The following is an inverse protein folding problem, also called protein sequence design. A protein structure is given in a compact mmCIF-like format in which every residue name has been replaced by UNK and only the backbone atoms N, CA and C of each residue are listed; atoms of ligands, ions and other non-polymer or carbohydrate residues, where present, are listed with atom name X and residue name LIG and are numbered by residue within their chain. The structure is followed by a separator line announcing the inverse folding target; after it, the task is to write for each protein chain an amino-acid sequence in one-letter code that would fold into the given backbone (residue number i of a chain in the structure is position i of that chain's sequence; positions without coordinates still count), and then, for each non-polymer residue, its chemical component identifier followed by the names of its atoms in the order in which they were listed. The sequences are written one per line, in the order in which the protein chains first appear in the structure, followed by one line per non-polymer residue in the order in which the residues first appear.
data_IF_363290547518
#
_entry.id   IF_363290547518
#
_cell.length_a   1.000
_cell.length_b   1.000
_cell.length_c   1.000
_cell.angle_alpha   90.00
_cell.angle_beta   90.00
_cell.angle_gamma   90.00
#
_symmetry.space_group_name_H-M   'P 1'
#
loop_
_entity.id
_entity.type
_entity.pdbx_description
1 polymer ?
#
# COMPACT_ATOMS: atom_id res chain seq x y z
N UNK A 1 -3.31 -13.75 -15.79
CA UNK A 1 -2.49 -12.04 -16.02
C UNK A 1 -2.45 -11.61 -15.44
N UNK A 2 -1.17 -11.00 -14.40
CA UNK A 2 -1.25 -10.23 -13.13
C UNK A 2 -1.57 -8.63 -13.57
N UNK A 3 -2.54 -7.90 -12.82
CA UNK A 3 -2.72 -6.62 -13.43
C UNK A 3 -2.01 -5.66 -13.12
N UNK A 4 -1.49 -5.36 -14.29
CA UNK A 4 0.11 -4.49 -14.46
C UNK A 4 -0.73 -2.91 -13.61
N UNK A 5 -2.21 -2.75 -13.45
CA UNK A 5 -2.67 -1.67 -12.74
C UNK A 5 -2.56 -1.51 -11.24
N UNK A 6 -2.66 -0.75 -10.40
CA UNK A 6 -2.03 -0.61 -9.11
C UNK A 6 -3.40 -0.37 -8.60
N UNK A 7 -3.64 -1.14 -7.64
CA UNK A 7 -5.24 -0.80 -6.77
C UNK A 7 -5.34 0.10 -5.90
N UNK A 8 -4.31 1.12 -5.64
CA UNK A 8 -4.14 2.28 -4.66
C UNK A 8 -4.23 3.03 -5.62
N UNK A 9 -5.23 4.53 -4.87
CA UNK A 9 -5.40 5.65 -5.68
C UNK A 9 -3.77 6.66 -5.95
N UNK A 10 -3.13 6.31 -5.14
CA UNK A 10 -1.20 6.85 -5.05
C UNK A 10 -0.95 6.33 -6.06
N UNK A 11 -0.82 4.94 -6.51
CA UNK A 11 -0.15 4.14 -7.51
C UNK A 11 -0.52 4.79 -9.17
N UNK A 12 -1.87 4.44 -8.91
CA UNK A 12 -2.57 5.09 -10.20
C UNK A 12 -2.29 6.25 -10.91
N UNK A 13 -2.21 7.25 -9.88
CA UNK A 13 -1.97 8.46 -9.87
C UNK A 13 -0.21 8.54 -11.05
N UNK A 14 0.81 8.01 -9.92
CA UNK A 14 1.91 7.64 -10.71
C UNK A 14 1.90 6.96 -11.63
N UNK A 15 1.31 6.07 -12.18
CA UNK A 15 1.26 5.50 -13.28
C UNK A 15 0.67 6.33 -14.25
N UNK A 16 -0.11 6.90 -14.15
CA UNK A 16 -0.75 7.73 -15.00
C UNK A 16 0.72 8.71 -15.69
N UNK A 17 1.26 9.78 -14.68
CA UNK A 17 2.08 10.44 -14.24
C UNK A 17 3.58 9.85 -15.09
N UNK A 18 3.98 9.12 -14.97
CA UNK A 18 4.80 8.18 -15.94
C UNK A 18 4.75 8.08 -17.19
N UNK A 19 3.41 7.50 -17.24
CA UNK A 19 2.49 7.34 -18.87
C UNK A 19 3.01 8.58 -19.53
N UNK A 20 2.40 9.18 -18.71
CA UNK A 20 2.54 10.77 -19.67
C UNK A 20 4.29 11.31 -19.57
N UNK A 21 4.80 11.23 -18.52
CA UNK A 21 6.19 11.58 -19.03
C UNK A 21 6.66 10.81 -20.04
N UNK A 22 6.59 9.48 -19.89
CA UNK A 22 7.42 8.61 -21.45
C UNK A 22 6.44 9.22 -22.43
N UNK A 23 5.29 9.60 -22.73
CA UNK A 23 4.93 9.93 -24.10
C UNK A 23 5.70 11.19 -24.69
N UNK A 24 5.83 12.10 -23.53
CA UNK A 24 6.06 13.22 -23.60
C UNK A 24 7.60 13.66 -23.90
N UNK A 25 8.57 12.25 -23.41
CA UNK A 25 9.59 12.35 -23.60
C UNK A 25 10.35 11.18 -24.42
N UNK A 26 9.03 10.81 -25.47
CA UNK A 26 9.26 10.07 -26.48
C UNK A 26 8.88 11.29 -27.43
N UNK A 27 8.12 11.78 -27.59
CA UNK A 27 7.78 13.11 -28.74
C UNK A 27 8.87 13.97 -28.88
N UNK A 28 9.53 14.56 -27.93
CA UNK A 28 10.85 15.43 -27.52
C UNK A 28 11.95 14.60 -28.23
N UNK A 29 12.22 13.07 -27.81
CA UNK A 29 13.25 12.16 -28.47
C UNK A 29 13.02 12.44 -29.97
N UNK A 30 12.19 12.01 -30.29
CA UNK A 30 11.86 11.99 -31.94
C UNK A 30 11.89 13.28 -32.73
N UNK A 31 11.27 14.45 -32.07
CA UNK A 31 11.54 15.79 -32.32
C UNK A 31 12.55 16.08 -32.57
N UNK A 32 13.61 16.33 -31.55
CA UNK A 32 15.34 16.35 -31.33
C UNK A 32 16.31 15.55 -32.22
N UNK A 33 15.90 14.33 -32.63
CA UNK A 33 16.37 13.56 -33.62
C UNK A 33 16.28 13.74 -35.08
N UNK A 34 14.68 14.32 -35.30
CA UNK A 34 14.37 14.87 -36.66
C UNK A 34 15.21 16.14 -37.28
N UNK A 35 14.99 16.82 -35.80
CA UNK A 35 16.21 17.95 -35.91
C UNK A 35 17.60 17.97 -36.19
N UNK A 36 18.16 16.58 -34.99
CA UNK A 36 19.71 16.54 -35.44
C UNK A 36 19.87 16.29 -37.17
N UNK A 37 18.73 15.30 -37.38
CA UNK A 37 19.02 14.75 -38.94
C UNK A 37 18.98 15.82 -40.03
N UNK A 38 17.90 16.72 -39.74
CA UNK A 38 18.26 17.52 -41.16
C UNK A 38 19.27 18.99 -40.73
N UNK A 39 19.94 19.09 -39.74
CA UNK A 39 21.19 19.87 -39.71
C UNK A 39 22.37 18.95 -40.37
N UNK A 40 22.20 18.08 -40.41
CA UNK A 40 23.67 17.25 -40.87
C UNK A 40 23.92 17.54 -42.53
N UNK A 41 22.08 17.35 -43.00
CA UNK A 41 21.90 17.78 -44.25
C UNK A 41 22.45 19.10 -44.76
N UNK A 42 22.37 20.01 -44.36
CA UNK A 42 22.55 21.72 -44.35
C UNK A 42 23.80 21.93 -44.48
N UNK A 43 24.46 21.07 -43.19
CA UNK A 43 26.04 20.99 -43.21
C UNK A 43 26.78 20.43 -44.04
N UNK A 44 26.33 19.35 -44.40
CA UNK A 44 26.95 18.70 -45.84
C UNK A 44 26.94 19.54 -46.97
N UNK A 45 25.58 20.17 -47.61
CA UNK A 45 25.39 21.01 -48.45
C UNK A 45 26.37 21.83 -48.62
N UNK A 46 26.16 23.52 -47.55
CA UNK A 46 26.91 24.12 -47.69
C UNK A 46 28.32 24.37 -47.44
N UNK A 47 28.61 23.38 -47.30
CA UNK A 47 30.37 23.16 -47.63
C UNK A 47 30.40 22.87 -48.96
N UNK A 48 29.87 21.85 -49.55
CA UNK A 48 30.11 21.19 -50.99
C UNK A 48 29.68 22.79 -51.93
N UNK A 49 28.61 23.41 -51.82
CA UNK A 49 28.11 24.68 -52.50
C UNK A 49 29.34 25.88 -52.08
N UNK A 50 29.42 26.13 -50.98
CA UNK A 50 30.47 27.03 -51.18
C UNK A 50 31.63 26.85 -52.17
N UNK A 51 31.99 25.38 -51.67
CA UNK A 51 33.99 24.82 -52.67
C UNK A 51 33.54 24.92 -53.99
N UNK A 52 32.49 24.67 -54.91
CA UNK A 52 32.05 23.96 -56.23
C UNK A 52 32.05 26.26 -56.28
N UNK A 53 31.04 27.15 -55.56
CA UNK A 53 31.23 28.65 -55.43
C UNK A 53 33.44 29.03 -55.66
N UNK A 54 33.74 28.42 -54.85
CA UNK A 54 35.32 29.47 -54.51
C UNK A 54 36.42 28.47 -55.79
N UNK A 55 35.84 27.34 -56.23
CA UNK A 55 36.41 26.96 -57.29
C UNK A 55 36.58 27.35 -58.59
N UNK A 56 35.11 27.39 -58.91
CA UNK A 56 34.85 28.59 -59.89
C UNK A 56 35.67 29.82 -60.52
N UNK A 57 35.18 30.27 -59.46
CA UNK A 57 36.27 31.63 -58.96
C UNK A 57 37.15 31.83 -59.29
N UNK A 58 37.92 30.81 -58.64
CA UNK A 58 39.41 30.62 -59.24
C UNK A 58 39.92 30.50 -60.69
N UNK A 59 38.65 29.77 -61.38
CA UNK A 59 39.17 29.53 -62.95
C UNK A 59 38.89 30.83 -63.92
N UNK A 60 37.71 31.67 -63.34
CA UNK A 60 37.21 32.76 -64.22
C UNK A 60 38.35 34.14 -64.11
N UNK A 61 39.60 34.24 -63.06
CA UNK A 61 40.03 35.04 -62.54
C UNK A 61 41.45 34.83 -62.89
N UNK A 62 42.11 35.73 -63.77
CA UNK A 62 43.46 36.04 -63.78
C UNK A 62 44.14 36.68 -62.45
N UNK A 63 44.77 35.85 -61.57
CA UNK A 63 45.16 35.58 -60.67
C UNK A 63 46.51 35.04 -60.58
N UNK A 64 47.79 34.94 -60.54
CA UNK A 64 48.84 34.18 -61.10
C UNK A 64 48.61 33.54 -59.83
N UNK A 65 49.13 32.07 -59.62
CA UNK A 65 49.55 31.50 -58.14
C UNK A 65 50.48 31.84 -57.97
N UNK A 66 50.42 32.39 -56.44
CA UNK A 66 51.73 32.68 -56.01
C UNK A 66 52.00 31.29 -55.42
N UNK A 67 53.65 31.17 -55.43
CA UNK A 67 54.68 29.96 -55.59
C UNK A 67 54.58 29.65 -54.53
N UNK A 68 53.65 29.37 -53.51
CA UNK A 68 53.67 28.89 -52.17
C UNK A 68 52.57 27.98 -52.13
N UNK A 69 51.75 27.90 -53.49
CA UNK A 69 50.30 27.37 -53.27
C UNK A 69 50.28 26.11 -52.94
N UNK A 70 51.04 25.13 -53.49
CA UNK A 70 51.08 23.62 -53.43
C UNK A 70 50.23 22.80 -52.45
N UNK A 71 51.00 23.64 -51.25
CA UNK A 71 50.62 22.89 -50.00
C UNK A 71 48.84 23.21 -49.55
N UNK A 72 48.15 24.56 -50.17
CA UNK A 72 47.56 24.76 -49.39
C UNK A 72 46.34 24.33 -50.80
N UNK A 73 46.57 24.52 -52.22
CA UNK A 73 45.51 23.32 -52.99
C UNK A 73 45.30 21.83 -52.49
N UNK A 74 46.44 21.20 -52.23
CA UNK A 74 46.25 19.91 -51.63
C UNK A 74 45.33 19.87 -50.24
N UNK A 75 45.23 21.08 -49.20
CA UNK A 75 44.58 20.76 -48.01
C UNK A 75 43.04 21.25 -48.35
N UNK A 76 42.88 21.24 -49.30
CA UNK A 76 41.11 21.92 -49.61
C UNK A 76 40.33 20.92 -50.92
N UNK A 77 40.92 19.76 -51.11
CA UNK A 77 39.94 18.84 -51.58
C UNK A 77 39.69 19.30 -53.57
N UNK A 78 39.72 18.91 -54.70
CA UNK A 78 39.99 19.24 -55.92
C UNK A 78 38.51 19.33 -56.29
N UNK A 79 38.34 20.12 -56.75
CA UNK A 79 36.92 19.61 -58.05
C UNK A 79 37.05 18.84 -59.15
N UNK A 80 35.89 17.94 -59.12
CA UNK A 80 36.27 17.27 -59.86
C UNK A 80 35.60 17.36 -61.19
N UNK A 81 36.25 17.91 -62.35
CA UNK A 81 35.52 18.13 -63.92
C UNK A 81 35.17 16.77 -64.81
N UNK A 82 34.35 16.72 -65.46
CA UNK A 82 33.71 15.62 -66.21
C UNK A 82 32.64 15.53 -67.58
N UNK A 83 32.93 14.97 -68.30
CA UNK A 83 31.67 15.30 -68.89
C UNK A 83 30.21 14.55 -68.83
N UNK A 84 31.05 13.74 -67.54
CA UNK A 84 29.25 12.85 -67.05
C UNK A 84 29.45 13.33 -65.58
N UNK A 85 27.98 13.40 -64.82
CA UNK A 85 27.82 13.49 -63.77
C UNK A 85 28.44 12.52 -62.69
N UNK A 86 29.20 12.53 -61.47
CA UNK A 86 29.43 11.70 -60.78
C UNK A 86 28.05 10.78 -59.59
N UNK A 87 27.22 11.90 -59.92
CA UNK A 87 25.76 10.61 -59.61
C UNK A 87 25.54 10.25 -60.50
N UNK A 88 25.24 9.37 -60.65
CA UNK A 88 25.06 8.17 -61.97
C UNK A 88 23.27 8.04 -61.81
N UNK A 89 22.74 7.40 -63.07
CA UNK A 89 21.36 7.48 -62.41
C UNK A 89 20.52 6.28 -61.89
N UNK A 90 21.83 5.25 -61.72
CA UNK A 90 21.71 4.33 -60.71
C UNK A 90 21.27 4.48 -59.50
N UNK A 91 22.22 5.82 -58.72
CA UNK A 91 22.41 6.40 -57.56
C UNK A 91 20.99 6.98 -56.89
N UNK A 92 20.74 6.86 -55.98
CA UNK A 92 19.53 7.30 -55.15
C UNK A 92 19.67 8.83 -55.17
N UNK A 93 18.91 9.56 -55.81
CA UNK A 93 18.81 11.11 -56.01
C UNK A 93 18.31 11.61 -54.32
N UNK A 94 18.69 12.80 -54.44
CA UNK A 94 18.18 13.55 -52.95
C UNK A 94 18.00 14.94 -53.37
N UNK A 95 16.92 14.86 -53.79
CA UNK A 95 15.76 16.25 -54.43
C UNK A 95 15.73 17.32 -53.43
N UNK A 96 15.38 17.12 -52.20
CA UNK A 96 15.86 18.49 -51.62
C UNK A 96 17.00 18.77 -51.19
N UNK A 97 18.13 18.26 -51.69
CA UNK A 97 19.71 18.23 -51.34
C UNK A 97 19.81 19.59 -52.53
N UNK A 98 19.40 18.62 -53.76
CA UNK A 98 19.90 19.11 -54.76
C UNK A 98 19.14 20.97 -55.32
N UNK A 99 17.95 20.79 -54.97
CA UNK A 99 16.79 22.14 -54.61
C UNK A 99 17.63 23.61 -54.09
N UNK A 100 18.21 22.84 -52.27
CA UNK A 100 18.76 23.86 -51.31
C UNK A 100 20.12 24.27 -52.05
N UNK A 101 21.13 23.39 -52.75
CA UNK A 101 21.96 23.63 -53.11
C UNK A 101 22.03 24.51 -54.71
N UNK A 102 21.23 24.07 -55.31
CA UNK A 102 20.94 25.49 -56.55
C UNK A 102 20.21 26.46 -56.09
N UNK A 103 19.34 26.68 -54.62
CA UNK A 103 19.15 28.30 -53.96
C UNK A 103 20.48 28.59 -53.74
N UNK A 104 21.03 27.79 -53.12
CA UNK A 104 22.26 28.26 -52.42
C UNK A 104 23.65 28.99 -53.83
N UNK A 105 23.41 28.31 -55.01
CA UNK A 105 23.86 28.62 -56.36
C UNK A 105 23.44 29.80 -56.52
N UNK A 106 22.56 30.23 -56.67
CA UNK A 106 21.22 31.58 -57.10
C UNK A 106 21.64 32.27 -56.36
N UNK A 107 21.63 32.14 -54.93
CA UNK A 107 22.30 33.64 -54.12
C UNK A 107 23.25 34.18 -54.34
N UNK A 108 23.86 32.88 -54.68
CA UNK A 108 25.78 33.28 -55.40
C UNK A 108 25.81 33.88 -56.22
N UNK A 109 24.82 34.12 -57.29
CA UNK A 109 24.67 34.50 -58.84
C UNK A 109 25.56 33.34 -59.54
N UNK A 110 25.28 32.40 -59.44
CA UNK A 110 25.73 30.67 -60.24
C UNK A 110 24.62 30.15 -60.54
N UNK A 111 24.55 30.24 -61.92
CA UNK A 111 23.70 29.40 -62.02
C UNK A 111 24.30 27.77 -62.87
N UNK A 112 23.28 26.74 -62.98
CA UNK A 112 24.08 25.50 -63.60
C UNK A 112 22.38 24.81 -64.04
N UNK A 113 22.72 24.42 -64.89
CA UNK A 113 21.68 23.46 -66.21
C UNK A 113 21.14 22.35 -65.04
N UNK A 114 21.78 21.85 -64.15
CA UNK A 114 21.17 20.91 -64.07
C UNK A 114 22.08 20.50 -62.83
N UNK A 115 21.66 20.07 -61.65
CA UNK A 115 22.18 19.85 -59.83
C UNK A 115 21.95 18.41 -59.86
N UNK A 116 22.44 18.12 -59.17
CA UNK A 116 22.22 16.34 -58.89
C UNK A 116 23.18 16.32 -57.70
N UNK A 117 22.61 15.18 -56.64
CA UNK A 117 22.85 15.24 -55.57
C UNK A 117 22.67 13.54 -55.00
N UNK A 118 23.31 12.64 -54.79
CA UNK A 118 23.29 11.55 -54.04
C UNK A 118 24.26 11.61 -52.62
N UNK A 119 23.69 10.25 -52.03
CA UNK A 119 24.63 9.78 -50.29
C UNK A 119 25.08 8.43 -50.82
N UNK A 120 26.52 8.16 -50.72
CA UNK A 120 26.77 6.87 -50.43
C UNK A 120 27.80 6.75 -49.19
N UNK A 121 27.47 4.99 -48.80
CA UNK A 121 28.31 4.70 -47.48
C UNK A 121 30.00 4.96 -47.64
N UNK A 122 30.36 4.38 -48.81
CA UNK A 122 31.80 4.43 -49.46
C UNK A 122 32.05 4.80 -50.78
N UNK A 123 33.50 5.98 -50.64
CA UNK A 123 33.99 6.96 -51.33
C UNK A 123 34.14 6.18 -52.41
N UNK A 124 33.88 6.09 -54.08
CA UNK A 124 35.18 5.17 -55.02
C UNK A 124 36.19 5.68 -54.97
N UNK A 125 36.79 4.64 -55.75
CA UNK A 125 38.45 5.82 -56.10
C UNK A 125 38.60 7.03 -56.68
N UNK A 126 37.36 7.02 -57.94
CA UNK A 126 37.72 8.35 -58.55
C UNK A 126 36.83 10.10 -57.69
N UNK A 127 35.94 9.63 -56.66
CA UNK A 127 36.10 10.86 -55.83
C UNK A 127 36.92 10.72 -54.91
N UNK A 128 37.57 10.36 -54.47
CA UNK A 128 38.27 10.17 -53.49
C UNK A 128 39.28 11.04 -53.20
N UNK A 129 39.77 11.62 -54.35
CA UNK A 129 41.03 12.79 -53.90
C UNK A 129 39.78 14.13 -54.42
N UNK A 130 38.49 14.03 -53.94
CA UNK A 130 37.38 15.14 -54.26
C UNK A 130 37.10 15.07 -53.13
N UNK A 131 37.39 14.66 -51.90
CA UNK A 131 36.63 15.24 -50.43
C UNK A 131 36.90 15.89 -49.47
N UNK A 132 36.13 16.45 -49.70
CA UNK A 132 35.56 17.70 -48.30
C UNK A 132 36.03 16.92 -47.07
N UNK A 133 36.97 17.98 -46.24
CA UNK A 133 37.03 17.60 -44.55
C UNK A 133 37.84 16.18 -44.57
N UNK A 134 38.38 15.76 -45.49
CA UNK A 134 39.64 14.27 -44.74
C UNK A 134 40.69 14.49 -44.53
N UNK A 135 41.26 15.92 -45.13
CA UNK A 135 42.78 16.36 -44.92
C UNK A 135 42.75 17.26 -43.64
N UNK A 136 42.34 16.47 -42.83
CA UNK A 136 43.01 17.25 -40.99
C UNK A 136 43.70 15.83 -40.42
N UNK A 137 44.01 14.83 -40.90
CA UNK A 137 45.25 14.41 -40.04
C UNK A 137 46.97 15.40 -39.95
N UNK A 138 46.99 15.69 -40.97
CA UNK A 138 48.33 16.59 -41.06
C UNK A 138 47.90 17.98 -40.40
N UNK A 139 46.65 18.08 -40.32
CA UNK A 139 46.50 19.80 -39.43
C UNK A 139 46.91 18.87 -37.95
N UNK A 140 46.83 17.76 -37.17
CA UNK A 140 46.75 17.22 -35.93
C UNK A 140 47.83 17.45 -35.99
N UNK A 141 49.09 16.37 -36.80
CA UNK A 141 50.06 16.68 -35.91
C UNK A 141 51.26 17.35 -36.13
N UNK A 142 50.54 18.72 -36.33
CA UNK A 142 51.41 19.86 -36.36
C UNK A 142 52.12 20.13 -34.58
N UNK A 143 53.12 20.18 -33.86
CA UNK A 143 53.16 20.89 -33.13
C UNK A 143 52.47 21.73 -32.00
N UNK A 144 52.15 22.19 -32.57
CA UNK A 144 51.12 23.39 -31.91
C UNK A 144 50.39 22.93 -31.55
N UNK A 145 49.90 22.17 -32.05
CA UNK A 145 48.22 21.72 -31.60
C UNK A 145 48.23 20.26 -30.59
N UNK A 146 49.33 20.07 -30.42
CA UNK A 146 49.40 19.17 -29.45
C UNK A 146 49.51 19.42 -28.41
N UNK A 147 50.23 20.78 -28.20
CA UNK A 147 50.40 21.65 -27.01
C UNK A 147 49.04 22.70 -26.30
N UNK A 148 48.07 23.01 -27.45
CA UNK A 148 46.56 23.57 -26.61
C UNK A 148 45.37 22.24 -26.48
N UNK A 149 45.82 21.39 -26.27
CA UNK A 149 44.97 20.07 -25.32
C UNK A 149 43.78 19.64 -26.23
N UNK A 150 43.90 19.59 -27.69
CA UNK A 150 43.33 19.26 -28.93
C UNK A 150 42.94 17.62 -28.53
N UNK A 151 42.35 17.35 -27.84
CA UNK A 151 42.20 15.56 -27.92
C UNK A 151 40.56 15.60 -28.26
N UNK A 152 39.81 15.48 -29.40
CA UNK A 152 39.10 15.38 -30.10
C UNK A 152 38.96 14.37 -30.56
N UNK A 153 38.11 13.21 -30.39
CA UNK A 153 37.83 12.36 -30.88
C UNK A 153 37.81 11.99 -32.37
N UNK A 154 38.03 11.20 -33.27
CA UNK A 154 37.73 10.87 -34.57
C UNK A 154 36.20 10.68 -34.93
N UNK A 155 34.95 11.64 -35.23
CA UNK A 155 34.20 11.26 -35.93
C UNK A 155 34.09 10.72 -36.47
N UNK A 156 33.60 9.22 -36.24
CA UNK A 156 33.21 8.36 -37.50
C UNK A 156 32.07 9.12 -38.68
N UNK A 157 33.42 8.38 -39.88
CA UNK A 157 32.07 9.02 -41.02
C UNK A 157 31.43 7.86 -40.85
N UNK A 158 30.41 8.05 -41.54
CA UNK A 158 29.07 7.47 -41.40
C UNK A 158 28.56 7.21 -43.29
N UNK A 159 28.85 7.89 -44.10
CA UNK A 159 29.33 8.05 -45.66
C UNK A 159 29.60 9.19 -45.89
N UNK A 160 29.10 9.43 -47.19
CA UNK A 160 29.69 10.66 -48.25
C UNK A 160 28.20 11.16 -48.88
N UNK A 161 28.30 12.70 -49.34
CA UNK A 161 27.28 12.93 -50.12
C UNK A 161 28.28 13.43 -51.20
N UNK A 162 27.79 13.31 -52.42
CA UNK A 162 28.46 13.50 -53.63
C UNK A 162 27.54 14.79 -53.95
N UNK A 163 27.65 16.23 -54.46
CA UNK A 163 26.96 16.79 -55.35
C UNK A 163 27.59 17.21 -57.00
N UNK A 164 27.00 16.97 -57.92
CA UNK A 164 27.31 17.45 -59.31
C UNK A 164 26.51 18.25 -59.85
N UNK A 165 27.13 19.07 -60.03
CA UNK A 165 26.13 20.54 -61.15
C UNK A 165 27.10 20.97 -62.78
N UNK A 166 26.11 20.84 -63.09
CA UNK A 166 26.31 21.26 -64.77
C UNK A 166 26.24 22.78 -65.09
N UNK A 167 27.69 23.16 -65.62
CA UNK A 167 28.15 24.14 -66.34
C UNK A 167 27.31 24.62 -67.58
N UNK A 168 27.01 25.86 -68.22
CA UNK A 168 26.38 26.00 -69.48
C UNK A 168 27.22 25.91 -70.95
N UNK A 169 28.39 25.35 -70.34
CA UNK A 169 29.44 24.43 -71.10
C UNK A 169 28.95 22.81 -71.47
N UNK A 170 28.54 22.45 -70.82
CA UNK A 170 28.00 21.50 -70.58
C UNK A 170 29.07 20.04 -69.50
N UNK A 171 29.69 20.60 -68.86
CA UNK A 171 30.96 20.50 -68.30
C UNK A 171 30.36 20.37 -66.99
N UNK A 172 30.92 18.85 -65.81
CA UNK A 172 29.88 18.65 -64.29
C UNK A 172 31.02 19.09 -63.51
N UNK A 173 30.75 19.53 -62.84
CA UNK A 173 31.67 19.86 -61.76
C UNK A 173 31.40 19.00 -60.05
N UNK A 174 32.19 18.24 -59.90
CA UNK A 174 31.33 17.08 -58.84
C UNK A 174 32.33 17.25 -57.53
N UNK A 175 32.24 17.38 -56.21
CA UNK A 175 32.21 17.31 -55.49
C UNK A 175 31.97 16.62 -53.97
N UNK A 176 32.83 15.66 -53.21
CA UNK A 176 31.82 14.89 -52.06
C UNK A 176 32.37 15.34 -51.15
N UNK A 177 31.30 15.40 -49.92
CA UNK A 177 31.58 15.84 -48.45
C UNK A 177 31.51 15.08 -47.48
N UNK A 178 32.05 14.96 -46.41
CA UNK A 178 31.75 13.72 -45.50
C UNK A 178 31.08 14.40 -44.13
N UNK A 179 29.85 12.81 -44.11
CA UNK A 179 28.98 13.64 -43.12
C UNK A 179 29.27 12.61 -42.18
N UNK A 180 29.28 13.40 -40.79
CA UNK A 180 30.26 12.87 -39.92
C UNK A 180 28.55 12.84 -38.70
N UNK A 181 29.30 10.82 -37.92
CA UNK A 181 28.12 11.09 -36.80
C UNK A 181 28.44 12.41 -35.50
N UNK A 182 27.18 12.91 -35.04
CA UNK A 182 27.62 13.49 -33.65
C UNK A 182 26.50 12.54 -32.83
N UNK A 183 26.43 11.38 -32.49
CA UNK A 183 25.66 10.25 -31.96
C UNK A 183 25.68 10.02 -30.32
N UNK A 184 26.84 10.10 -30.11
CA UNK A 184 27.08 9.40 -28.43
C UNK A 184 26.84 11.06 -27.10
N UNK A 185 26.82 11.95 -27.37
CA UNK A 185 26.34 12.73 -26.95
C UNK A 185 25.02 13.41 -26.64
N UNK A 186 24.56 13.67 -27.45
CA UNK A 186 22.95 14.17 -27.96
C UNK A 186 22.12 12.60 -26.73
N UNK A 187 22.62 11.32 -27.07
CA UNK A 187 21.66 10.40 -26.39
C UNK A 187 22.00 10.24 -25.28
N UNK A 188 23.25 10.53 -24.70
CA UNK A 188 23.63 10.73 -22.92
C UNK A 188 23.20 11.53 -22.73
N UNK A 189 23.17 12.78 -23.34
CA UNK A 189 22.02 13.77 -22.45
C UNK A 189 20.53 14.07 -22.64
N UNK A 190 19.88 13.34 -23.63
CA UNK A 190 18.84 13.02 -23.35
C UNK A 190 18.47 11.45 -22.66
N UNK A 191 19.34 11.02 -22.34
CA UNK A 191 19.19 9.75 -21.29
C UNK A 191 19.08 10.55 -19.98
N UNK A 192 20.35 11.27 -19.51
CA UNK A 192 20.26 12.06 -18.47
C UNK A 192 19.28 12.74 -17.90
N UNK A 193 18.61 13.66 -18.91
CA UNK A 193 17.82 14.68 -19.07
C UNK A 193 16.34 13.48 -18.65
N UNK A 194 16.13 12.42 -19.31
CA UNK A 194 15.24 12.05 -19.30
C UNK A 194 15.16 11.34 -17.69
N UNK A 195 16.12 10.60 -16.96
CA UNK A 195 16.32 10.38 -15.26
C UNK A 195 16.16 11.33 -14.83
N UNK A 196 16.32 12.48 -14.88
CA UNK A 196 16.21 13.30 -14.25
C UNK A 196 15.04 14.06 -14.09
N UNK A 197 14.18 14.21 -14.79
CA UNK A 197 12.45 15.01 -15.37
C UNK A 197 12.05 14.05 -14.14
N UNK A 198 12.26 12.40 -14.66
CA UNK A 198 11.45 11.10 -13.96
C UNK A 198 11.71 11.26 -12.37
N UNK A 199 13.41 11.62 -11.82
CA UNK A 199 13.23 11.37 -10.45
C UNK A 199 12.92 13.03 -9.82
N UNK A 200 13.00 13.91 -10.57
CA UNK A 200 12.08 14.97 -10.25
C UNK A 200 10.32 15.04 -10.29
N UNK A 201 10.06 14.33 -10.65
CA UNK A 201 8.55 14.44 -10.96
C UNK A 201 8.09 13.14 -9.99
N UNK A 202 8.57 11.90 -10.19
CA UNK A 202 8.23 11.12 -9.39
C UNK A 202 8.49 10.82 -8.24
N UNK A 203 9.39 11.02 -7.20
CA UNK A 203 10.17 11.29 -6.12
C UNK A 203 9.40 12.21 -5.20
N UNK A 204 9.19 12.99 -5.57
CA UNK A 204 8.38 14.12 -5.01
C UNK A 204 6.66 13.18 -4.83
N UNK A 205 5.91 12.91 -5.66
CA UNK A 205 4.83 12.32 -5.70
C UNK A 205 4.69 11.17 -5.15
N UNK A 206 5.49 10.16 -4.97
CA UNK A 206 5.92 9.31 -4.34
C UNK A 206 5.61 9.20 -2.91
N UNK A 207 6.47 10.37 -2.15
CA UNK A 207 6.38 11.14 -1.20
C UNK A 207 5.47 11.43 -0.52
N UNK A 208 4.94 12.15 -1.12
CA UNK A 208 3.58 13.19 -0.99
C UNK A 208 2.33 12.06 -0.56
N UNK A 209 2.32 10.81 -1.93
CA UNK A 209 1.67 10.07 -2.05
C UNK A 209 1.61 9.17 -0.08
N UNK A 210 2.99 8.88 -0.18
CA UNK A 210 2.84 8.15 1.31
C UNK A 210 2.36 9.37 2.71
N UNK A 211 2.84 10.52 2.56
CA UNK A 211 2.65 11.29 3.75
C UNK A 211 1.05 11.40 3.64
N UNK A 212 0.23 11.56 2.41
CA UNK A 212 -0.81 11.21 2.84
C UNK A 212 -1.87 9.92 2.82
N UNK A 213 -1.39 8.60 2.28
CA UNK A 213 -1.80 7.49 2.43
C UNK A 213 -1.79 6.74 3.95
N UNK A 214 -0.50 7.15 4.46
CA UNK A 214 0.10 6.53 5.67
C UNK A 214 -0.98 6.94 6.79
N UNK A 215 -1.05 8.14 6.92
CA UNK A 215 -1.83 8.45 8.45
C UNK A 215 -3.96 7.87 8.07
N UNK A 216 -4.17 8.02 6.89
CA UNK A 216 -5.21 7.45 6.57
C UNK A 216 -5.31 6.19 6.77
N UNK A 217 -4.47 5.07 6.55
CA UNK A 217 -4.20 3.80 6.63
C UNK A 217 -4.67 3.62 8.17
N UNK A 218 -3.25 4.08 8.88
CA UNK A 218 -3.78 3.91 10.76
C UNK A 218 -5.11 4.45 10.99
N UNK A 219 -6.00 5.63 10.40
CA UNK A 219 -7.66 5.99 10.81
C UNK A 219 -8.28 4.63 10.70
N UNK A 220 -8.27 4.44 9.50
CA UNK A 220 -9.00 3.28 9.03
C UNK A 220 -8.95 1.85 10.01
N UNK A 221 -7.87 1.87 9.79
CA UNK A 221 -7.73 0.27 10.87
C UNK A 221 -7.86 0.57 12.54
N UNK A 222 -7.64 1.78 12.80
CA UNK A 222 -8.05 2.37 14.45
C UNK A 222 -9.83 2.22 14.47
N UNK A 223 -10.20 3.22 13.43
CA UNK A 223 -11.51 2.70 12.95
C UNK A 223 -12.33 1.55 13.20
N UNK A 224 -11.82 0.69 12.70
CA UNK A 224 -12.04 -0.70 12.23
C UNK A 224 -12.19 -1.37 13.60
N UNK A 225 -11.02 -1.63 14.37
CA UNK A 225 -10.82 -2.04 15.61
C UNK A 225 -11.15 -1.64 16.68
N UNK A 226 -12.56 0.07 16.75
CA UNK A 226 -12.34 0.32 17.48
C UNK A 226 -13.54 0.21 18.29
N UNK A 227 -13.00 -0.53 19.79
CA UNK A 227 -13.93 -1.14 21.05
C UNK A 227 -13.97 -0.10 21.78
N UNK A 228 -15.19 0.28 22.32
CA UNK A 228 -15.68 1.02 23.00
C UNK A 228 -15.21 1.01 24.35
N UNK A 229 -13.85 1.62 25.05
CA UNK A 229 -13.26 1.81 25.96
C UNK A 229 -11.59 1.21 26.27
N UNK A 230 -11.68 1.14 24.58
CA UNK A 230 -10.24 1.05 24.76
C UNK A 230 -9.36 2.47 24.82
N UNK A 231 -8.53 2.59 25.36
CA UNK A 231 -7.68 3.64 25.56
C UNK A 231 -6.47 3.88 24.66
N UNK A 232 -6.74 4.50 23.37
CA UNK A 232 -5.52 4.93 22.44
C UNK A 232 -5.98 5.79 21.45
N UNK A 233 -5.51 6.84 21.33
CA UNK A 233 -5.34 8.34 20.51
C UNK A 233 -4.62 8.20 19.51
N UNK A 234 -4.90 8.62 17.70
CA UNK A 234 -3.80 8.43 17.14
C UNK A 234 -2.99 9.84 16.86
N UNK A 235 -2.03 10.01 17.03
CA UNK A 235 -1.17 10.78 16.56
C UNK A 235 -2.02 11.67 15.44
N UNK A 236 -2.14 12.99 15.54
CA UNK A 236 -2.57 13.78 14.46
C UNK A 236 -1.47 14.07 13.70
N UNK A 237 -1.04 12.78 12.82
CA UNK A 237 -0.01 13.61 11.24
C UNK A 237 -0.24 13.58 9.89
N UNK A 238 -0.02 13.93 9.29
CA UNK A 238 -0.21 14.36 7.76
C UNK A 238 -0.56 15.71 7.16
N UNK A 239 -1.08 15.89 6.27
CA UNK A 239 -1.87 16.97 5.47
C UNK A 239 -2.88 17.53 7.19
N UNK A 240 -2.73 19.07 6.96
CA UNK A 240 -4.10 19.55 7.31
C UNK A 240 -5.33 19.10 7.60
N UNK A 241 -5.94 18.96 6.55
CA UNK A 241 -7.33 17.89 6.65
C UNK A 241 -7.65 16.57 7.15
N UNK A 242 -6.26 15.87 6.82
CA UNK A 242 -5.68 14.74 7.64
C UNK A 242 -5.89 14.58 9.17
N UNK A 243 -4.92 15.49 9.60
CA UNK A 243 -4.77 15.76 11.05
C UNK A 243 -6.11 16.30 11.25
N UNK A 244 -6.75 17.19 10.99
CA UNK A 244 -8.45 17.70 11.21
C UNK A 244 -9.35 16.39 11.52
N UNK A 245 -9.17 15.38 10.13
CA UNK A 245 -10.03 14.19 10.42
C UNK A 245 -9.40 13.22 11.73
N UNK A 246 -8.39 13.35 11.66
CA UNK A 246 -7.69 12.19 13.17
C UNK A 246 -8.00 12.48 14.41
N UNK A 247 -8.11 14.36 14.35
CA UNK A 247 -8.95 15.04 15.68
C UNK A 247 -10.14 14.64 16.10
N UNK A 248 -11.15 14.92 14.71
CA UNK A 248 -12.18 14.86 15.17
C UNK A 248 -12.36 13.25 15.37
N UNK A 249 -11.90 12.44 14.83
CA UNK A 249 -11.71 10.66 15.22
C UNK A 249 -11.71 10.55 16.46
N UNK A 250 -10.50 11.16 16.74
CA UNK A 250 -10.11 11.12 18.46
C UNK A 250 -10.96 12.00 19.43
N UNK A 251 -11.71 13.01 18.83
CA UNK A 251 -13.07 13.52 19.90
C UNK A 251 -14.15 13.21 19.51
N UNK A 252 -14.50 12.47 19.34
CA UNK A 252 -15.40 10.91 18.67
C UNK A 252 -15.35 10.16 20.12
N UNK A 253 -14.00 9.65 19.98
CA UNK A 253 -13.80 8.35 21.00
C UNK A 253 -14.02 8.87 22.40
N UNK A 254 -13.45 9.90 22.41
CA UNK A 254 -13.13 10.69 23.75
C UNK A 254 -14.51 10.91 24.41
N UNK A 255 -15.82 11.50 23.29
CA UNK A 255 -17.10 11.98 23.75
C UNK A 255 -17.55 9.92 24.11
N UNK A 256 -17.60 9.61 23.15
CA UNK A 256 -17.87 7.81 23.44
C UNK A 256 -17.65 7.25 24.56
N UNK A 257 -16.49 7.31 24.73
CA UNK A 257 -16.02 6.71 25.91
C UNK A 257 -16.29 6.92 26.99
N UNK A 258 -16.43 8.29 27.04
CA UNK A 258 -16.41 9.58 28.78
C UNK A 258 -18.30 9.07 28.70
N UNK A 259 -19.01 8.70 27.75
CA UNK A 259 -20.57 8.73 27.98
C UNK A 259 -20.86 7.10 28.11
N UNK A 260 -19.62 6.10 28.25
CA UNK A 260 -20.31 4.81 28.64
C UNK A 260 -19.82 4.99 29.90
N UNK A 261 -18.66 5.51 30.52
CA UNK A 261 -17.91 5.71 31.38
C UNK A 261 -18.51 6.27 32.88
N UNK A 262 -19.98 7.61 32.37
CA UNK A 262 -20.76 8.06 32.79
C UNK A 262 -21.97 6.90 32.89
N UNK A 263 -22.17 6.02 31.90
CA UNK A 263 -23.70 5.21 32.36
C UNK A 263 -22.56 3.99 32.94
N UNK A 264 -21.56 3.89 33.44
CA UNK A 264 -21.05 2.67 34.26
C UNK A 264 -21.32 3.50 35.64
N UNK A 265 -20.76 4.45 35.99
CA UNK A 265 -20.66 5.33 37.21
C UNK A 265 -22.26 5.07 37.42
N UNK A 266 -23.15 5.33 36.66
CA UNK A 266 -25.13 5.36 37.15
C UNK A 266 -25.37 4.37 37.40
N UNK A 267 -24.88 3.76 36.75
CA UNK A 267 -25.85 1.75 37.05
C UNK A 267 -24.76 1.58 38.45
N UNK A 268 -23.54 1.98 38.97
CA UNK A 268 -23.20 1.88 40.25
C UNK A 268 -24.14 2.52 41.44
N UNK A 269 -24.46 3.79 41.12
CA UNK A 269 -25.00 4.36 41.96
C UNK A 269 -26.64 4.13 41.97
N UNK A 270 -27.05 3.71 40.89
CA UNK A 270 -28.50 2.67 41.02
C UNK A 270 -28.05 1.82 41.42
N UNK A 271 -27.04 0.96 41.60
CA UNK A 271 -27.28 -0.22 42.55
C UNK A 271 -27.19 -0.14 44.01
N UNK A 272 -26.20 0.78 44.35
CA UNK A 272 -25.99 0.94 45.63
C UNK A 272 -27.38 1.49 46.42
N UNK A 273 -28.16 2.81 45.51
CA UNK A 273 -29.47 3.07 46.20
C UNK A 273 -30.41 2.22 45.97
N UNK A 274 -30.71 0.98 45.42
CA UNK A 274 -31.67 0.33 45.28
C UNK A 274 -30.97 -0.81 46.36
N UNK A 275 -29.61 -1.18 46.67
CA UNK A 275 -29.30 -2.03 47.62
C UNK A 275 -30.24 -1.96 49.30
N UNK A 276 -29.68 0.13 49.29
CA UNK A 276 -30.32 0.46 50.59
C UNK A 276 -31.66 -0.10 51.07
N UNK A 277 -32.27 0.69 50.40
CA UNK A 277 -33.99 -0.05 50.39
C UNK A 277 -33.89 -1.61 50.75
N UNK A 278 -33.57 -2.00 49.76
CA UNK A 278 -33.60 -3.64 50.21
C UNK A 278 -33.06 -4.25 51.63
N UNK A 279 -31.92 -3.75 51.82
CA UNK A 279 -31.31 -4.13 53.28
C UNK A 279 -32.40 -3.33 54.48
N UNK A 280 -32.84 -2.54 54.47
CA UNK A 280 -33.86 -1.73 55.30
C UNK A 280 -35.46 -2.84 55.22
N UNK A 281 -35.61 -3.20 54.02
CA UNK A 281 -36.68 -4.27 53.55
C UNK A 281 -36.23 -5.40 54.68
N UNK A 282 -34.87 -5.86 54.68
CA UNK A 282 -34.29 -7.29 55.24
C UNK A 282 -34.45 -6.94 56.49
N UNK A 283 -34.09 -5.96 57.35
CA UNK A 283 -34.50 -6.00 58.72
C UNK A 283 -35.54 -5.34 59.28
N UNK A 284 -36.93 -5.02 58.18
CA UNK A 284 -38.10 -5.08 58.53
C UNK A 284 -38.62 -6.56 58.89
N UNK A 285 -38.29 -7.31 58.14
CA UNK A 285 -38.45 -8.76 58.01
C UNK A 285 -38.33 -9.63 59.17
N UNK A 286 -37.27 -9.37 59.72
CA UNK A 286 -36.99 -9.64 61.28
C UNK A 286 -38.05 -9.41 61.99
N UNK A 287 -39.24 -8.62 61.94
CA UNK A 287 -40.02 -7.97 63.21
C UNK A 287 -41.46 -8.44 62.44
N UNK A 288 -41.47 -10.13 61.32
CA UNK A 288 -42.75 -10.92 61.10
C UNK A 288 -42.38 -11.75 62.31
N UNK A 289 -43.91 -12.02 62.60
CA UNK A 289 -44.04 -12.88 63.76
C UNK A 289 -44.36 -14.43 63.53
N UNK A 290 -44.75 -14.59 62.31
CA UNK A 290 -44.53 -15.70 61.28
C UNK A 290 -43.54 -16.23 60.96
N UNK A 291 -43.03 -17.03 61.36
CA UNK A 291 -41.51 -17.90 60.49
C UNK A 291 -41.83 -18.31 59.26
N UNK A 292 -42.66 -18.61 59.28
CA UNK A 292 -42.88 -19.62 57.59
C UNK A 292 -42.75 -18.36 56.63
N UNK A 293 -43.40 -16.93 56.94
CA UNK A 293 -43.49 -16.26 56.29
C UNK A 293 -42.36 -15.33 56.03
N UNK A 294 -41.83 -14.81 57.33
CA UNK A 294 -40.20 -14.10 57.34
C UNK A 294 -39.92 -14.81 56.36
N UNK A 295 -39.27 -16.19 56.93
CA UNK A 295 -38.29 -16.96 55.71
C UNK A 295 -38.54 -17.04 53.96
N UNK A 296 -39.86 -16.89 53.92
CA UNK A 296 -40.26 -16.59 52.31
C UNK A 296 -39.73 -15.08 52.16
N UNK A 297 -40.33 -14.27 53.00
CA UNK A 297 -39.37 -12.54 52.96
C UNK A 297 -38.64 -12.78 52.51
N UNK A 298 -37.96 -13.15 53.60
CA UNK A 298 -36.12 -12.82 53.11
C UNK A 298 -35.57 -13.94 52.09
N UNK A 299 -35.85 -14.99 51.45
CA UNK A 299 -35.76 -15.79 50.26
C UNK A 299 -35.92 -14.84 49.13
N UNK A 300 -37.56 -13.92 49.02
CA UNK A 300 -37.82 -13.34 47.77
C UNK A 300 -36.64 -11.97 48.18
N UNK A 301 -36.36 -11.29 49.13
CA UNK A 301 -35.20 -10.03 48.95
C UNK A 301 -34.13 -10.49 48.67
N UNK A 302 -33.82 -11.62 48.79
CA UNK A 302 -32.40 -12.15 48.63
C UNK A 302 -32.36 -12.52 46.94
N UNK A 303 -33.57 -12.87 46.62
CA UNK A 303 -33.70 -13.55 45.40
C UNK A 303 -33.43 -11.71 43.96
N UNK A 304 -33.94 -10.98 44.61
CA UNK A 304 -34.13 -9.54 44.15
C UNK A 304 -32.44 -8.82 44.29
N UNK A 305 -32.19 -8.86 45.41
CA UNK A 305 -30.69 -8.24 45.33
C UNK A 305 -29.54 -9.71 44.18
N UNK A 306 -29.86 -10.88 44.34
CA UNK A 306 -28.91 -11.65 43.14
C UNK A 306 -29.53 -10.99 41.73
N UNK A 307 -30.68 -10.21 41.12
CA UNK A 307 -31.57 -10.59 40.21
C UNK A 307 -30.53 -9.05 39.93
N UNK A 308 -30.76 -8.16 40.52
CA UNK A 308 -29.99 -6.66 40.60
C UNK A 308 -28.54 -6.59 40.31
N UNK A 309 -27.74 -7.55 41.15
CA UNK A 309 -26.24 -7.58 41.15
C UNK A 309 -26.03 -8.45 39.11
N UNK A 310 -26.93 -9.59 39.03
CA UNK A 310 -26.75 -10.10 37.58
C UNK A 310 -26.99 -9.02 36.77
N UNK A 311 -28.16 -8.14 36.55
CA UNK A 311 -28.39 -6.83 35.57
C UNK A 311 -27.16 -6.01 35.94
N UNK A 312 -26.26 -5.78 37.01
CA UNK A 312 -25.41 -4.34 36.65
C UNK A 312 -24.12 -5.73 36.24
N UNK A 313 -24.06 -6.34 36.65
CA UNK A 313 -22.96 -7.21 36.08
C UNK A 313 -22.91 -7.31 34.78
N UNK A 314 -24.44 -7.65 34.04
CA UNK A 314 -24.36 -7.82 32.31
C UNK A 314 -24.38 -6.37 31.83
N UNK A 315 -24.93 -5.42 32.44
CA UNK A 315 -24.62 -3.78 31.85
C UNK A 315 -23.10 -3.60 32.02
N UNK A 316 -22.46 -3.98 32.57
CA UNK A 316 -20.58 -3.80 32.90
C UNK A 316 -20.23 -4.66 32.02
N UNK A 317 -20.55 -5.97 31.31
CA UNK A 317 -19.62 -6.56 30.91
C UNK A 317 -19.19 -6.19 29.83
N UNK A 318 -17.70 -6.80 29.43
CA UNK A 318 -16.74 -6.35 28.25
C UNK A 318 -16.21 -4.61 28.53
N UNK A 319 -16.59 -4.32 29.72
CA UNK A 319 -16.11 -2.97 30.50
C UNK A 319 -14.99 -3.31 31.95
N UNK A 320 -15.04 -4.56 32.29
CA UNK A 320 -13.91 -5.00 32.92
C UNK A 320 -12.21 -4.37 33.10
N UNK A 321 -12.47 -3.51 33.83
CA UNK A 321 -10.44 -2.99 33.68
C UNK A 321 -9.69 -4.11 34.00
N UNK A 322 -10.34 -5.34 35.08
CA UNK A 322 -9.50 -6.12 35.84
C UNK A 322 -8.37 -6.84 34.40
N UNK A 323 -7.32 -6.88 34.94
CA UNK A 323 -6.12 -7.89 33.92
C UNK A 323 -6.84 -9.25 33.98
N UNK A 324 -6.34 -9.59 32.41
CA UNK A 324 -6.17 -10.88 32.33
C UNK A 324 -5.60 -11.23 33.26
N UNK A 325 -5.27 -12.18 34.31
CA UNK A 325 -3.76 -12.59 34.54
C UNK A 325 -3.99 -14.24 34.85
N UNK A 326 -2.88 -14.58 34.82
CA UNK A 326 -2.34 -16.30 35.04
C UNK A 326 -3.43 -16.66 36.31
N UNK A 327 -4.31 -17.28 36.31
CA UNK A 327 -5.05 -18.10 37.24
C UNK A 327 -5.00 -19.35 37.36
N UNK A 328 -4.81 -20.29 38.25
CA UNK A 328 -4.46 -21.31 38.71
C UNK A 328 -6.46 -22.10 39.28
N UNK A 329 -6.60 -22.60 37.75
CA UNK A 329 -8.08 -22.57 37.69
C UNK A 329 -8.34 -23.63 38.63
N UNK A 330 -7.34 -24.69 38.98
CA UNK A 330 -7.99 -25.76 40.09
C UNK A 330 -8.01 -25.31 41.12
N UNK A 331 -7.30 -24.21 41.59
CA UNK A 331 -7.31 -23.57 42.86
C UNK A 331 -9.11 -22.70 43.33
N UNK A 332 -9.25 -22.45 42.05
CA UNK A 332 -10.16 -20.77 42.47
C UNK A 332 -11.42 -22.02 42.27
N UNK A 333 -11.76 -23.13 41.51
CA UNK A 333 -12.80 -24.25 41.59
C UNK A 333 -12.70 -24.64 43.07
N UNK A 334 -11.99 -25.44 43.68
CA UNK A 334 -11.58 -25.74 44.78
C UNK A 334 -12.12 -24.59 46.03
N UNK A 335 -11.81 -23.64 45.63
CA UNK A 335 -12.43 -22.63 46.63
C UNK A 335 -14.16 -22.31 46.24
N UNK A 336 -14.64 -22.55 45.28
CA UNK A 336 -15.69 -21.91 44.88
C UNK A 336 -17.04 -23.41 45.36
N UNK A 337 -15.99 -24.91 45.24
CA UNK A 337 -16.87 -26.05 45.97
C UNK A 337 -16.61 -25.65 47.19
N UNK A 338 -15.90 -25.20 48.17
CA UNK A 338 -15.91 -25.30 49.56
C UNK A 338 -16.78 -24.10 50.13
N UNK A 339 -17.01 -23.44 49.30
CA UNK A 339 -18.16 -22.17 49.39
C UNK A 339 -19.90 -22.96 49.21
N UNK A 340 -19.76 -23.72 48.12
CA UNK A 340 -21.17 -24.46 48.37
C UNK A 340 -21.04 -25.50 49.16
N UNK A 341 -20.34 -26.10 49.35
CA UNK A 341 -20.41 -27.38 50.75
C UNK A 341 -20.37 -26.90 51.81
N UNK A 342 -19.84 -25.45 52.32
CA UNK A 342 -20.54 -25.23 53.78
C UNK A 342 -21.46 -24.42 54.11
N UNK A 343 -22.35 -24.37 52.77
CA UNK A 343 -23.62 -24.26 52.42
C UNK A 343 -24.44 -25.40 52.82
N UNK A 344 -24.21 -26.47 52.73
CA UNK A 344 -24.60 -27.80 52.92
C UNK A 344 -25.20 -28.61 51.76
N UNK A 345 -24.91 -28.11 50.14
CA UNK A 345 -25.00 -28.32 48.76
C UNK A 345 -23.72 -28.92 48.61
N UNK A 346 -24.49 -30.23 48.19
CA UNK A 346 -23.91 -31.55 47.86
C UNK A 346 -22.99 -31.46 46.37
N UNK A 347 -21.66 -30.57 46.35
CA UNK A 347 -20.78 -30.39 45.19
C UNK A 347 -19.92 -31.14 45.14
N UNK A 348 -19.08 -31.88 44.25
CA UNK A 348 -18.15 -32.69 43.80
C UNK A 348 -16.98 -31.93 42.90
N UNK A 349 -16.03 -32.20 42.50
CA UNK A 349 -14.73 -32.15 42.26
C UNK A 349 -13.57 -32.87 42.15
N UNK A 350 -13.60 -33.45 40.64
CA UNK A 350 -12.81 -34.51 40.35
C UNK A 350 -11.82 -33.81 39.87
N UNK A 351 -10.60 -33.13 41.04
CA UNK A 351 -9.37 -33.13 40.86
C UNK A 351 -8.50 -33.31 39.51
N UNK A 352 -8.22 -32.20 39.10
CA UNK A 352 -7.16 -32.61 37.88
C UNK A 352 -6.18 -32.30 37.91
N UNK A 353 -4.77 -32.03 36.94
CA UNK A 353 -3.65 -31.58 37.01
C UNK A 353 -4.08 -29.69 37.13
N UNK A 354 -2.88 -29.19 37.53
CA UNK A 354 -2.67 -27.85 37.56
C UNK A 354 -3.38 -26.94 36.04
N UNK A 355 -3.65 -26.61 36.16
CA UNK A 355 -4.52 -25.68 34.29
C UNK A 355 -4.28 -24.18 34.85
N UNK A 356 -3.43 -23.41 34.23
CA UNK A 356 -3.19 -22.30 34.88
C UNK A 356 -3.84 -21.31 33.11
N UNK A 357 -4.79 -20.80 33.06
CA UNK A 357 -5.48 -19.73 31.93
C UNK A 357 -5.29 -18.00 32.32
N UNK A 358 -5.07 -17.29 31.17
CA UNK A 358 -5.57 -16.20 31.30
C UNK A 358 -6.63 -15.54 31.72
N UNK A 359 -6.91 -14.96 32.66
CA UNK A 359 -8.33 -15.03 33.07
C UNK A 359 -8.90 -13.95 33.87
N UNK A 360 -9.99 -13.42 34.15
CA UNK A 360 -10.15 -12.27 35.08
C UNK A 360 -10.93 -13.28 36.49
N UNK A 361 -10.35 -13.47 36.93
CA UNK A 361 -10.46 -14.47 38.18
C UNK A 361 -12.54 -14.10 38.93
N UNK A 362 -12.69 -12.61 38.64
CA UNK A 362 -13.78 -12.27 39.56
C UNK A 362 -14.83 -12.84 38.48
N UNK A 363 -14.79 -12.44 37.44
CA UNK A 363 -15.78 -12.89 36.30
C UNK A 363 -15.91 -14.41 36.03
N UNK A 364 -14.66 -15.36 35.61
CA UNK A 364 -14.93 -16.66 35.93
C UNK A 364 -15.07 -17.66 37.12
N UNK A 365 -15.02 -16.78 38.34
CA UNK A 365 -15.64 -17.31 39.60
C UNK A 365 -17.08 -17.01 39.47
N UNK A 366 -17.77 -16.00 39.07
CA UNK A 366 -18.95 -15.47 38.92
C UNK A 366 -19.87 -16.62 37.88
N UNK A 367 -18.96 -16.81 36.66
CA UNK A 367 -19.84 -17.88 35.60
C UNK A 367 -19.87 -19.10 36.10
N UNK A 368 -19.18 -19.74 37.04
CA UNK A 368 -18.49 -21.06 37.31
C UNK A 368 -19.96 -20.90 38.87
N UNK A 369 -20.22 -19.92 39.45
CA UNK A 369 -20.98 -19.78 40.58
C UNK A 369 -22.58 -20.04 39.92
N UNK A 370 -22.70 -18.76 38.98
CA UNK A 370 -24.16 -19.45 38.18
C UNK A 370 -24.33 -21.00 37.74
N UNK A 371 -23.18 -21.12 37.06
CA UNK A 371 -23.60 -22.87 36.50
C UNK A 371 -23.30 -23.90 37.32
N UNK A 372 -23.03 -24.07 38.79
CA UNK A 372 -22.91 -24.62 39.81
C UNK A 372 -24.16 -24.44 40.71
N UNK A 373 -25.23 -23.01 40.79
CA UNK A 373 -25.91 -22.98 41.23
C UNK A 373 -27.34 -23.39 40.81
N UNK A 374 -27.18 -23.66 39.12
CA UNK A 374 -28.27 -24.08 38.40
C UNK A 374 -28.24 -25.46 38.54
N UNK A 375 -26.97 -26.58 39.07
CA UNK A 375 -26.75 -28.04 38.45
C UNK A 375 -27.80 -28.21 40.06
N UNK A 376 -27.26 -27.26 41.32
CA UNK A 376 -27.96 -28.04 42.18
C UNK A 376 -29.43 -27.38 41.79
N UNK A 377 -30.08 -26.48 41.88
CA UNK A 377 -31.38 -25.85 41.79
C UNK A 377 -32.24 -27.28 40.69
N UNK A 378 -31.45 -27.52 39.39
CA UNK A 378 -32.56 -28.62 38.87
C UNK A 378 -32.03 -30.04 39.38
N UNK A 379 -30.62 -30.37 39.46
CA UNK A 379 -30.05 -31.70 39.66
C UNK A 379 -29.71 -32.37 40.91
N UNK A 380 -29.83 -30.72 42.19
CA UNK A 380 -29.32 -31.14 43.48
C UNK A 380 -28.27 -31.70 43.57
N UNK A 381 -27.59 -32.21 43.42
CA UNK A 381 -25.92 -32.21 43.33
C UNK A 381 -25.10 -31.67 42.50
N UNK A 382 -23.92 -31.54 41.91
CA UNK A 382 -22.91 -30.46 41.00
C UNK A 382 -22.05 -31.72 41.22
N UNK A 383 -21.55 -32.11 39.55
CA UNK A 383 -20.33 -32.60 39.72
C UNK A 383 -19.59 -32.04 38.64
N UNK A 384 -18.47 -31.60 38.94
CA UNK A 384 -17.06 -30.76 38.26
C UNK A 384 -15.76 -31.31 38.18
N UNK A 385 -15.78 -31.46 36.52
CA UNK A 385 -14.69 -31.85 35.82
C UNK A 385 -13.96 -30.65 34.95
N UNK A 386 -12.39 -30.91 34.90
CA UNK A 386 -11.59 -30.04 33.76
C UNK A 386 -11.18 -31.05 33.15
N UNK A 387 -10.63 -30.67 31.75
CA UNK A 387 -10.12 -31.25 30.78
C UNK A 387 -9.37 -30.13 29.71
N UNK A 388 -8.36 -30.34 29.51
CA UNK A 388 -7.65 -29.42 28.47
C UNK A 388 -8.31 -30.04 26.96
N UNK A 389 -8.91 -29.30 26.25
CA UNK A 389 -9.29 -29.88 24.60
C UNK A 389 -8.41 -29.21 23.78
N UNK A 390 -7.39 -29.21 23.16
CA UNK A 390 -6.39 -28.39 22.29
C UNK A 390 -6.03 -27.51 22.72
N UNK A 391 -6.36 -25.70 22.18
CA UNK A 391 -6.20 -24.64 22.64
C UNK A 391 -6.78 -24.15 23.94
N UNK A 392 -7.57 -25.22 24.36
CA UNK A 392 -9.01 -24.85 25.17
C UNK A 392 -9.28 -25.58 26.09
N UNK A 393 -9.56 -25.06 27.53
CA UNK A 393 -9.44 -25.69 28.60
C UNK A 393 -10.89 -25.50 28.78
N UNK A 394 -11.47 -26.85 29.06
CA UNK A 394 -13.14 -27.10 29.39
C UNK A 394 -13.34 -27.50 30.53
N UNK A 395 -14.57 -26.78 31.31
CA UNK A 395 -14.94 -27.42 33.04
C UNK A 395 -16.27 -27.53 32.85
N UNK A 396 -16.36 -28.60 33.27
CA UNK A 396 -17.86 -29.38 32.80
C UNK A 396 -18.19 -29.26 34.11
N UNK A 397 -19.67 -28.82 34.33
CA UNK A 397 -20.29 -28.63 35.62
C UNK A 397 -21.75 -29.84 35.12
N UNK A 398 -21.69 -31.29 35.60
CA UNK A 398 -22.85 -31.86 35.31
C UNK A 398 -23.63 -31.96 36.55
N UNK A 399 -25.41 -32.06 35.90
CA UNK A 399 -26.33 -32.11 37.40
C UNK A 399 -27.06 -33.48 36.35
N UNK A 400 -27.83 -34.50 38.19
CA UNK A 400 -28.29 -35.10 37.51
C UNK A 400 -29.72 -35.13 37.38
N UNK A 401 -29.99 -33.45 36.91
CA UNK A 401 -31.45 -33.26 36.25
C UNK A 401 -32.11 -34.02 35.37
N UNK A 402 -33.35 -33.51 35.00
CA UNK A 402 -33.91 -33.52 33.71
C UNK A 402 -33.79 -33.89 32.57
N UNK A 403 -32.65 -32.66 32.42
CA UNK A 403 -32.21 -32.26 31.11
C UNK A 403 -32.80 -31.17 30.39
N UNK A 404 -32.84 -30.51 29.16
CA UNK A 404 -33.36 -29.60 28.68
C UNK A 404 -33.75 -30.13 26.94
N UNK A 405 -34.95 -30.12 26.94
CA UNK A 405 -35.26 -30.37 25.46
C UNK A 405 -34.35 -29.67 24.21
N UNK A 406 -33.87 -30.81 23.47
CA UNK A 406 -32.97 -30.01 22.37
C UNK A 406 -33.28 -28.67 21.89
N UNK A 407 -34.23 -28.35 21.25
CA UNK A 407 -35.04 -27.61 21.03
C UNK A 407 -34.91 -26.13 21.48
N UNK A 408 -34.65 -26.52 22.79
CA UNK A 408 -34.75 -25.71 23.81
C UNK A 408 -33.56 -24.97 24.47
N UNK A 409 -32.73 -25.29 24.05
CA UNK A 409 -31.10 -25.20 24.41
C UNK A 409 -30.80 -23.59 24.09
N UNK A 410 -30.37 -23.21 23.20
CA UNK A 410 -30.05 -22.25 22.80
C UNK A 410 -31.16 -20.90 23.13
N UNK A 411 -32.14 -21.17 23.44
CA UNK A 411 -33.37 -20.07 23.96
C UNK A 411 -32.96 -19.82 25.63
N UNK A 412 -32.86 -21.10 26.00
CA UNK A 412 -32.12 -20.46 27.58
C UNK A 412 -30.78 -20.23 27.70
N UNK A 413 -29.97 -19.72 26.80
CA UNK A 413 -29.16 -18.13 27.32
C UNK A 413 -29.71 -16.96 26.91
N UNK A 414 -31.42 -17.11 26.55
CA UNK A 414 -31.89 -15.59 26.25
C UNK A 414 -32.43 -15.02 27.73
N UNK A 415 -31.94 -13.65 27.92
CA UNK A 415 -32.14 -12.93 28.93
C UNK A 415 -33.93 -12.95 29.91
N UNK A 416 -34.10 -13.77 30.89
CA UNK A 416 -34.96 -13.51 31.51
C UNK A 416 -35.97 -15.01 30.82
N UNK A 417 -35.73 -15.87 30.00
CA UNK A 417 -36.29 -16.86 29.80
C UNK A 417 -36.10 -17.95 31.29
N UNK A 418 -37.13 -18.21 30.96
CA UNK A 418 -37.53 -19.99 31.76
C UNK A 418 -37.97 -20.61 30.96
N UNK A 419 -37.56 -22.20 31.24
CA UNK A 419 -38.33 -23.43 30.52
C UNK A 419 -39.53 -23.16 31.02
N UNK A 420 -40.71 -24.02 30.30
CA UNK A 420 -42.00 -23.88 30.01
C UNK A 420 -42.33 -24.48 31.60
N UNK A 421 -41.72 -25.53 32.24
CA UNK A 421 -42.45 -26.34 33.22
C UNK A 421 -41.73 -25.84 34.08
N UNK A 422 -40.90 -25.02 34.84
CA UNK A 422 -40.54 -23.88 36.21
C UNK A 422 -41.47 -22.97 36.44
N UNK A 423 -42.66 -22.86 36.19
CA UNK A 423 -44.28 -21.49 36.58
C UNK A 423 -44.32 -21.54 38.13
N UNK A 424 -43.76 -22.94 38.58
CA UNK A 424 -43.60 -22.54 40.23
C UNK A 424 -42.79 -21.33 40.91
N UNK A 425 -43.37 -20.63 41.40
CA UNK A 425 -42.20 -19.81 42.15
C UNK A 425 -41.49 -20.23 43.29
N UNK A 426 -41.58 -21.16 43.59
CA UNK A 426 -40.88 -22.49 44.24
C UNK A 426 -39.25 -22.33 44.40
N UNK A 427 -38.98 -22.35 42.70
CA UNK A 427 -37.59 -22.41 42.38
C UNK A 427 -36.43 -21.17 41.98
N UNK A 428 -36.33 -20.54 42.88
CA UNK A 428 -36.02 -19.09 42.84
C UNK A 428 -35.06 -19.22 41.51
N UNK A 429 -35.34 -17.70 40.90
CA UNK A 429 -33.77 -17.52 40.19
C UNK A 429 -34.28 -16.80 38.90
N UNK A 430 -33.46 -15.45 38.94
CA UNK A 430 -33.82 -14.67 37.54
C UNK A 430 -33.78 -14.68 36.20
N UNK A 431 -33.56 -15.83 35.27
CA UNK A 431 -33.27 -16.45 34.04
C UNK A 431 -32.18 -15.80 33.61
N UNK A 432 -31.39 -15.23 34.43
CA UNK A 432 -30.31 -14.22 34.05
C UNK A 432 -28.86 -15.41 33.76
N UNK A 433 -28.93 -16.33 35.09
CA UNK A 433 -27.42 -16.76 35.44
C UNK A 433 -26.76 -17.30 34.28
N UNK A 434 -27.60 -18.49 32.83
CA UNK A 434 -26.77 -18.54 32.35
C UNK A 434 -26.65 -17.99 31.01
N UNK A 435 -27.21 -16.55 30.76
CA UNK A 435 -27.22 -15.57 30.35
C UNK A 435 -25.66 -14.82 30.42
N UNK A 436 -25.45 -14.78 32.01
CA UNK A 436 -24.69 -13.57 32.29
C UNK A 436 -23.18 -14.75 32.12
N UNK A 437 -23.22 -16.21 32.52
CA UNK A 437 -22.52 -16.72 31.92
C UNK A 437 -21.49 -16.94 30.89
N UNK A 438 -22.53 -17.27 29.76
CA UNK A 438 -22.40 -17.17 28.51
C UNK A 438 -21.33 -16.01 28.18
N UNK A 439 -22.29 -15.09 28.39
CA UNK A 439 -21.49 -13.81 28.17
C UNK A 439 -20.54 -13.18 29.03
N UNK A 440 -19.71 -13.84 30.09
CA UNK A 440 -18.92 -13.77 30.69
C UNK A 440 -17.68 -14.86 29.71
N UNK A 441 -18.23 -15.67 29.58
CA UNK A 441 -17.15 -17.10 28.72
C UNK A 441 -17.10 -15.90 27.29
N UNK A 442 -17.89 -15.56 26.60
CA UNK A 442 -17.65 -14.84 25.27
C UNK A 442 -16.77 -13.79 25.38
N UNK A 443 -16.88 -12.76 26.61
CA UNK A 443 -15.97 -12.00 26.64
C UNK A 443 -14.65 -12.08 26.83
N UNK A 444 -14.17 -13.49 27.01
CA UNK A 444 -13.13 -14.45 27.46
C UNK A 444 -12.68 -14.66 26.01
N UNK A 445 -13.12 -14.93 24.69
CA UNK A 445 -12.67 -15.11 23.66
C UNK A 445 -13.40 -17.28 23.72
N UNK A 446 -14.10 -17.52 24.55
CA UNK A 446 -14.53 -18.44 25.06
C UNK A 446 -16.43 -18.61 24.04
N UNK A 447 -17.14 -19.80 24.74
CA UNK A 447 -18.78 -19.84 25.19
C UNK A 447 -18.88 -20.93 26.20
N UNK A 448 -20.23 -20.93 26.25
CA UNK A 448 -21.13 -22.05 27.39
C UNK A 448 -21.60 -22.82 26.21
N UNK A 449 -21.39 -24.38 26.55
CA UNK A 449 -21.99 -25.85 25.84
C UNK A 449 -22.76 -26.01 26.84
N UNK A 450 -24.32 -26.50 26.37
CA UNK A 450 -24.70 -27.22 27.30
C UNK A 450 -25.15 -28.42 26.52
N UNK A 451 -25.17 -29.52 26.86
CA UNK A 451 -25.45 -31.03 26.21
C UNK A 451 -26.18 -31.54 27.43
N UNK A 452 -27.22 -32.64 27.07
CA UNK A 452 -28.15 -33.98 27.62
C UNK A 452 -26.85 -34.57 27.71
N UNK A 453 -26.75 -35.30 28.76
CA UNK A 453 -26.16 -36.40 29.30
C UNK A 453 -26.80 -37.83 29.31
N UNK A 454 -25.99 -38.91 28.93
CA UNK A 454 -25.97 -40.23 28.03
C UNK A 454 -27.48 -41.09 29.09
N UNK A 455 -26.42 -40.22 30.57
CA UNK A 455 -26.90 -41.52 31.94
C UNK A 455 -28.44 -40.55 32.75
N UNK A 456 -28.82 -39.16 32.05
CA UNK A 456 -29.57 -38.52 32.54
C UNK A 456 -28.98 -37.45 33.18
N UNK A 457 -29.69 -35.77 33.55
CA UNK A 457 -29.05 -34.44 33.67
C UNK A 457 -28.66 -33.78 32.36
N UNK A 458 -28.03 -32.71 32.60
CA UNK A 458 -27.21 -31.49 31.27
C UNK A 458 -25.80 -31.87 31.99
N UNK A 459 -24.66 -31.29 31.24
CA UNK A 459 -23.13 -30.57 31.34
C UNK A 459 -23.77 -29.37 30.81
N UNK A 460 -23.25 -28.55 31.19
CA UNK A 460 -22.67 -27.10 31.33
C UNK A 460 -21.31 -27.37 31.06
N UNK A 461 -20.83 -26.93 29.89
CA UNK A 461 -19.46 -26.33 29.63
C UNK A 461 -19.06 -25.11 29.36
N UNK A 462 -18.40 -24.69 30.58
CA UNK A 462 -17.26 -23.62 30.04
C UNK A 462 -16.12 -23.84 29.04
N UNK A 463 -16.02 -23.25 28.38
CA UNK A 463 -15.04 -23.35 27.09
C UNK A 463 -13.94 -22.32 27.17
N UNK A 464 -12.96 -22.04 27.85
CA UNK A 464 -12.09 -21.26 28.31
C UNK A 464 -10.98 -21.37 26.91
N UNK A 465 -10.24 -20.10 25.94
CA UNK A 465 -8.72 -20.38 25.83
C UNK A 465 -7.95 -20.57 26.71
N UNK A 466 -7.18 -21.66 26.15
CA UNK A 466 -5.21 -21.23 27.15
C UNK A 466 -4.65 -20.66 26.25
N UNK A 467 -4.43 -19.19 27.17
CA UNK A 467 -3.40 -18.39 25.81
C UNK A 467 -2.34 -19.15 25.43
#
# INVERSE_FOLDING_TARGET
MKRLWPNNLVGQLLLVVALMLFLAQGINSFLLYRGAQNQNLIESSTSAVSRIAFGLDRQSGDRPARRNGDMRARRWGQLKYSDESAVSDDMRRLPELEARAGQAFANMGISFSDIRATSIRELTGDMSGHLIGANRREWRDNPINRSMGGNRSPSQTRGFVIISAQQADGQWVSIASVVRERTPLLVRTLLFQTITIYLLMLVPLILLGRYISRPLKSLTAKAQSFQPGESGELTEQGPPDTRELIRAFNDMSRRVNGMIDEKDVMLGAIGHDLRTPLAALRVRVENVEDDDDREKMIAGIEDIDHTLDDILSLARLGRSREHSDPVDIRSLIETIVDEFTDLGNEVRYQRGDKQIAPVRETLVRRALRNLIGNAILYGKAADISVEKSGDRLMIHVDDDGPGIPESTIESMFEPFLRGDDSRNRATGGSGLGLTLARAIARDHGGDIILKNRDDGGLRATLALPVG
#
